data_IF_016152142400
#
_entry.id   IF_016152142400
#
_cell.length_a   1.000
_cell.length_b   1.000
_cell.length_c   1.000
_cell.angle_alpha   90.00
_cell.angle_beta   90.00
_cell.angle_gamma   90.00
#
_symmetry.space_group_name_H-M   'P 1'
#
loop_
_entity.id
_entity.type
_entity.pdbx_description
1 polymer ?
#
# COMPACT_ATOMS: atom_id res chain seq x y z
N UNK A 1 -9.32 -30.33 53.48
CA UNK A 1 -8.25 -30.69 51.96
C UNK A 1 -8.93 -29.77 51.07
N UNK A 2 -7.56 -28.69 51.20
CA UNK A 2 -7.74 -27.29 49.78
C UNK A 2 -7.29 -28.03 48.66
N UNK A 3 -8.51 -27.56 47.78
CA UNK A 3 -7.56 -27.63 46.16
C UNK A 3 -7.78 -26.40 45.39
N UNK A 4 -7.06 -25.60 45.80
CA UNK A 4 -6.64 -24.23 45.10
C UNK A 4 -6.15 -24.76 43.21
N UNK A 5 -7.13 -24.57 42.64
CA UNK A 5 -6.64 -24.85 41.10
C UNK A 5 -6.94 -23.35 40.40
N UNK A 6 -5.71 -22.54 40.35
CA UNK A 6 -4.91 -21.79 39.85
C UNK A 6 -5.67 -21.54 38.47
N UNK A 7 -5.65 -19.89 38.50
CA UNK A 7 -6.21 -19.16 37.23
C UNK A 7 -5.19 -19.15 36.28
N UNK A 8 -5.56 -19.52 35.56
CA UNK A 8 -4.04 -19.07 34.15
C UNK A 8 -4.45 -18.03 33.62
N UNK A 9 -3.87 -16.67 34.34
CA UNK A 9 -3.87 -15.24 34.10
C UNK A 9 -2.85 -15.60 32.38
N UNK A 10 -3.40 -15.21 31.37
CA UNK A 10 -3.17 -14.76 29.90
C UNK A 10 -2.19 -13.41 29.88
N UNK A 11 -0.89 -13.39 30.82
CA UNK A 11 -0.02 -11.78 29.97
C UNK A 11 -0.73 -11.02 28.62
N UNK A 12 -1.61 -10.27 28.81
CA UNK A 12 -1.61 -9.29 27.60
C UNK A 12 -0.09 -9.03 27.54
N UNK A 13 0.19 -9.52 26.20
CA UNK A 13 1.57 -9.12 25.47
C UNK A 13 0.93 -7.95 24.80
N UNK A 14 1.38 -6.48 25.39
CA UNK A 14 1.43 -5.25 25.36
C UNK A 14 2.19 -5.48 23.66
N UNK A 15 1.43 -5.25 22.65
CA UNK A 15 2.29 -4.78 21.32
C UNK A 15 3.10 -3.87 21.43
N UNK A 16 4.21 -3.18 22.05
CA UNK A 16 5.05 -2.24 21.46
C UNK A 16 4.71 -1.85 19.93
N UNK A 17 3.87 -0.46 19.88
CA UNK A 17 3.96 -0.19 18.80
C UNK A 17 5.46 0.76 18.10
N UNK A 18 6.56 -0.25 17.82
CA UNK A 18 7.92 0.70 17.33
C UNK A 18 6.98 1.66 16.14
N UNK A 19 7.38 2.88 16.77
CA UNK A 19 7.09 4.08 15.53
C UNK A 19 8.30 3.97 14.30
N UNK A 20 7.87 2.78 13.40
CA UNK A 20 9.16 2.79 12.53
C UNK A 20 8.93 4.01 11.61
N UNK A 21 10.16 4.21 10.77
CA UNK A 21 10.52 5.67 10.64
C UNK A 21 10.09 5.56 9.10
N UNK A 22 9.10 6.81 8.76
CA UNK A 22 8.13 6.05 7.47
C UNK A 22 9.06 6.23 6.30
N UNK A 23 8.97 4.44 6.56
CA UNK A 23 9.40 4.23 4.74
C UNK A 23 8.96 4.70 3.50
N UNK A 24 9.60 4.69 2.62
CA UNK A 24 9.20 5.97 1.69
C UNK A 24 8.96 4.46 0.60
N UNK A 25 8.21 3.27 0.99
CA UNK A 25 7.77 2.53 0.22
C UNK A 25 6.01 2.92 0.02
N UNK A 26 5.26 2.39 -0.36
CA UNK A 26 3.81 1.87 -0.94
C UNK A 26 3.78 0.68 -1.89
N UNK A 27 2.33 0.40 -1.88
CA UNK A 27 2.09 -0.84 -2.82
C UNK A 27 1.35 -0.08 -3.84
N UNK A 28 1.51 -0.67 -5.00
CA UNK A 28 0.90 0.02 -6.38
C UNK A 28 -0.24 -1.33 -6.20
N UNK A 29 -1.66 -1.30 -5.95
CA UNK A 29 -2.62 -1.97 -6.18
C UNK A 29 -3.64 -1.84 -7.48
N UNK A 30 -3.65 -2.83 -8.35
CA UNK A 30 -4.58 -2.63 -9.43
C UNK A 30 -5.75 -4.15 -8.98
N UNK A 31 -6.67 -3.22 -9.21
CA UNK A 31 -8.19 -3.94 -9.01
C UNK A 31 -9.20 -3.73 -9.74
N UNK A 32 -10.17 -4.33 -10.46
CA UNK A 32 -11.53 -4.18 -10.53
C UNK A 32 -12.37 -4.26 -9.66
N UNK A 33 -12.69 -2.80 -10.11
CA UNK A 33 -13.70 -2.25 -9.21
C UNK A 33 -15.25 -3.05 -8.92
N UNK A 34 -16.26 -3.25 -7.95
CA UNK A 34 -17.05 -4.26 -8.04
C UNK A 34 -18.53 -3.78 -8.48
N UNK A 35 -18.63 -2.64 -8.48
CA UNK A 35 -19.55 -1.92 -9.27
C UNK A 35 -19.90 -1.28 -10.60
N UNK A 36 -18.37 -0.79 -11.40
CA UNK A 36 -18.32 -0.72 -12.49
C UNK A 36 -17.16 -1.76 -12.93
N UNK A 37 -17.09 -2.63 -13.52
CA UNK A 37 -15.89 -3.74 -14.48
C UNK A 37 -15.02 -2.87 -14.55
N UNK A 38 -14.49 -1.37 -14.53
CA UNK A 38 -13.16 -0.81 -14.46
C UNK A 38 -12.49 -1.35 -14.08
N UNK A 39 -10.72 -1.46 -14.35
CA UNK A 39 -10.04 -1.28 -13.75
C UNK A 39 -9.27 -0.01 -12.87
N UNK A 40 -8.68 -0.26 -11.82
CA UNK A 40 -8.42 1.04 -11.10
C UNK A 40 -6.96 0.30 -10.09
N UNK A 41 -5.85 1.92 -9.94
CA UNK A 41 -4.83 1.47 -9.46
C UNK A 41 -5.03 2.12 -8.00
N UNK A 42 -4.85 1.88 -7.15
CA UNK A 42 -4.77 2.68 -5.58
C UNK A 42 -2.99 2.77 -5.15
N UNK A 43 -2.87 3.43 -4.09
CA UNK A 43 -1.89 3.35 -3.40
C UNK A 43 -1.90 3.27 -1.93
N UNK A 44 -1.10 2.23 -1.24
CA UNK A 44 -1.99 2.11 0.22
C UNK A 44 -0.36 2.05 0.70
N UNK A 45 -0.06 2.14 1.87
CA UNK A 45 1.01 1.58 2.82
C UNK A 45 0.80 0.64 3.26
N UNK A 46 -0.15 0.04 3.83
CA UNK A 46 -1.02 -1.85 4.24
C UNK A 46 -1.00 -2.47 2.96
N UNK A 47 -0.72 -3.58 2.88
CA UNK A 47 -1.60 -5.00 2.86
C UNK A 47 -1.54 -6.35 4.02
N UNK A 48 -2.44 -6.11 3.41
CA UNK A 48 -2.43 -6.96 4.99
C UNK A 48 -3.96 -8.84 5.00
N UNK A 49 -3.52 -9.60 5.22
CA UNK A 49 -4.58 -11.00 5.60
C UNK A 49 -5.94 -9.85 5.76
N UNK A 50 -7.47 -10.06 5.31
CA UNK A 50 -8.94 -9.82 5.58
C UNK A 50 -9.44 -10.22 6.81
N UNK A 51 -9.96 -9.61 7.53
CA UNK A 51 -10.48 -9.68 8.77
C UNK A 51 -12.16 -10.52 8.38
N UNK A 52 -12.14 -10.75 7.25
CA UNK A 52 -13.51 -11.22 6.82
C UNK A 52 -13.52 -12.65 6.61
N UNK A 53 -11.62 -12.97 6.81
CA UNK A 53 -11.48 -14.54 6.72
C UNK A 53 -10.74 -14.68 5.42
N UNK A 54 -10.93 -15.69 5.18
CA UNK A 54 -10.03 -16.66 3.95
C UNK A 54 -10.50 -15.98 2.31
N UNK A 55 -9.44 -15.38 1.52
CA UNK A 55 -9.97 -14.92 0.42
C UNK A 55 -10.08 -13.49 -0.01
N UNK A 56 -10.04 -12.93 1.30
CA UNK A 56 -10.01 -11.51 1.01
C UNK A 56 -8.79 -10.67 1.63
N UNK A 57 -8.15 -9.60 0.85
CA UNK A 57 -7.30 -8.79 1.24
C UNK A 57 -7.62 -7.68 1.64
N UNK A 58 -6.89 -7.25 2.49
CA UNK A 58 -7.29 -5.72 3.23
C UNK A 58 -6.38 -4.62 3.01
N UNK A 59 -6.70 -3.47 2.57
CA UNK A 59 -5.30 -2.74 2.21
C UNK A 59 -6.49 -1.38 2.82
N UNK A 60 -5.10 -0.44 3.32
CA UNK A 60 -5.53 0.58 4.19
C UNK A 60 -4.27 1.30 3.98
N UNK A 61 -4.42 3.10 4.77
CA UNK A 61 -3.42 3.89 4.88
C UNK A 61 -3.41 4.48 3.00
N UNK A 62 -4.04 5.10 2.70
CA UNK A 62 -3.66 5.40 0.68
C UNK A 62 -3.29 6.77 1.15
N UNK A 63 -2.43 6.35 -0.02
CA UNK A 63 -1.47 7.51 0.02
C UNK A 63 -2.13 8.32 -1.69
N UNK A 64 -2.26 9.53 -1.90
CA UNK A 64 -2.55 10.34 -2.83
C UNK A 64 -1.38 11.33 -2.85
N UNK A 65 -1.15 11.71 -4.11
CA UNK A 65 -0.44 12.64 -4.32
C UNK A 65 -0.78 13.87 -4.10
N UNK A 66 -0.45 15.07 -3.70
CA UNK A 66 -0.75 16.56 -3.30
C UNK A 66 -0.01 17.49 -4.31
N UNK A 67 0.73 16.68 -4.85
CA UNK A 67 1.52 17.93 -5.85
C UNK A 67 0.50 18.83 -7.09
N UNK A 68 0.09 20.25 -6.60
CA UNK A 68 -0.49 20.93 -6.72
C UNK A 68 -0.10 21.39 -8.29
N UNK A 69 1.27 20.89 -9.05
CA UNK A 69 1.45 21.38 -10.00
C UNK A 69 0.74 21.17 -11.93
N UNK A 70 0.39 19.63 -11.04
CA UNK A 70 -1.08 19.24 -12.16
C UNK A 70 -2.26 18.81 -11.73
N UNK A 71 -3.09 19.21 -12.25
CA UNK A 71 -4.38 18.65 -11.50
C UNK A 71 -4.81 17.28 -12.57
N UNK A 72 -4.52 16.31 -11.52
CA UNK A 72 -4.96 14.66 -12.55
C UNK A 72 -6.60 14.46 -11.67
N UNK A 73 -7.87 14.37 -12.99
CA UNK A 73 -8.88 14.44 -12.49
C UNK A 73 -9.07 13.05 -11.90
N UNK A 74 -8.68 12.09 -12.38
CA UNK A 74 -8.67 10.61 -11.78
C UNK A 74 -8.10 10.58 -10.65
N UNK A 75 -7.02 11.07 -10.13
CA UNK A 75 -6.93 11.15 -8.94
C UNK A 75 -7.46 11.87 -7.71
N UNK A 76 -7.91 13.04 -8.23
CA UNK A 76 -9.08 13.74 -7.22
C UNK A 76 -10.42 12.85 -6.85
N UNK A 77 -10.73 12.02 -7.95
CA UNK A 77 -11.89 11.17 -8.10
C UNK A 77 -11.84 10.17 -7.26
N UNK A 78 -11.11 9.48 -7.10
CA UNK A 78 -10.37 8.56 -6.08
C UNK A 78 -10.17 8.94 -5.04
N UNK A 79 -9.08 10.19 -4.57
CA UNK A 79 -8.76 11.04 -3.21
C UNK A 79 -10.55 11.37 -2.56
N UNK A 80 -11.57 12.27 -3.55
CA UNK A 80 -12.81 12.10 -3.06
C UNK A 80 -13.49 10.35 -2.64
N UNK A 81 -13.70 9.33 -3.36
CA UNK A 81 -14.26 8.20 -3.19
C UNK A 81 -13.98 7.62 -2.08
N UNK A 82 -12.23 7.56 -1.74
CA UNK A 82 -11.57 7.09 -0.50
C UNK A 82 -11.45 8.12 0.77
N UNK A 83 -11.90 9.28 0.44
CA UNK A 83 -12.09 10.41 1.46
C UNK A 83 -12.86 9.74 2.68
N UNK A 84 -13.60 9.02 2.88
CA UNK A 84 -14.07 8.49 3.85
C UNK A 84 -13.72 7.07 4.06
N UNK A 85 -13.19 6.13 3.51
CA UNK A 85 -12.80 4.21 3.72
C UNK A 85 -11.69 4.38 4.23
N UNK A 86 -11.90 4.15 5.44
CA UNK A 86 -10.90 3.75 6.46
C UNK A 86 -9.91 2.73 5.39
N UNK A 87 -10.58 1.59 5.02
CA UNK A 87 -10.04 -0.28 4.42
C UNK A 87 -11.24 -0.06 3.69
N UNK A 88 -10.23 -0.95 2.31
CA UNK A 88 -10.98 -1.90 1.12
C UNK A 88 -10.67 -3.63 1.46
N UNK A 89 -11.42 -3.79 1.61
CA UNK A 89 -11.70 -5.83 1.84
C UNK A 89 -11.59 -6.05 0.13
N UNK A 90 -11.17 -6.78 -0.34
CA UNK A 90 -10.96 -7.01 -1.93
C UNK A 90 -11.04 -8.37 -1.54
N UNK A 91 -12.10 -9.35 -2.90
CA UNK A 91 -11.86 -10.13 -2.75
C UNK A 91 -10.42 -10.78 -3.62
N UNK A 92 -9.96 -12.31 -3.23
CA UNK A 92 -8.00 -11.96 -3.80
C UNK A 92 -8.69 -12.37 -5.53
N UNK A 93 -9.68 -12.27 -6.17
CA UNK A 93 -9.95 -12.54 -7.25
C UNK A 93 -10.10 -11.22 -7.85
N UNK A 94 -10.40 -10.06 -7.43
CA UNK A 94 -10.69 -9.16 -7.85
C UNK A 94 -9.17 -8.08 -8.00
N UNK A 95 -7.98 -8.57 -7.47
CA UNK A 95 -7.14 -8.20 -7.28
C UNK A 95 -6.08 -9.05 -8.46
N UNK A 96 -5.58 -7.80 -9.21
CA UNK A 96 -4.90 -7.80 -10.47
C UNK A 96 -3.36 -7.99 -10.21
N UNK A 97 -3.02 -6.76 -9.80
CA UNK A 97 -1.48 -6.36 -9.47
C UNK A 97 -1.33 -5.88 -7.87
N UNK A 98 -0.56 -6.71 -7.46
CA UNK A 98 0.41 -5.15 -6.18
C UNK A 98 1.73 -5.46 -6.05
N UNK A 99 2.29 -4.24 -6.30
CA UNK A 99 3.08 -3.98 -6.40
C UNK A 99 4.01 -3.29 -5.29
N UNK A 100 4.93 -3.59 -4.46
CA UNK A 100 5.80 -2.80 -3.45
C UNK A 100 6.81 -2.01 -4.06
N UNK A 101 6.18 -0.75 -4.15
CA UNK A 101 7.34 0.66 -4.91
C UNK A 101 8.23 1.30 -3.80
N UNK A 102 9.08 1.71 -4.04
CA UNK A 102 9.55 2.70 -3.19
C UNK A 102 11.47 2.78 -3.06
N UNK A 103 11.80 4.32 -2.98
CA UNK A 103 13.02 4.21 -3.47
C UNK A 103 14.35 3.37 -2.14
N UNK A 104 13.94 3.16 -1.42
CA UNK A 104 14.41 2.23 -0.60
C UNK A 104 14.68 0.50 -0.08
N UNK A 105 13.89 0.07 -1.61
CA UNK A 105 13.73 -1.58 -1.71
C UNK A 105 14.81 -1.91 -2.45
N UNK A 106 15.12 -3.47 -1.69
CA UNK A 106 16.39 -4.22 -1.98
C UNK A 106 16.28 -4.95 -3.16
N UNK A 107 15.94 -4.06 -4.61
CA UNK A 107 15.05 -4.71 -5.49
C UNK A 107 16.47 -4.90 -6.88
N UNK A 108 16.17 -5.12 -8.01
CA UNK A 108 17.28 -5.12 -8.92
C UNK A 108 17.66 -3.96 -9.05
N UNK A 109 19.11 -4.05 -8.70
CA UNK A 109 20.25 -3.00 -8.99
C UNK A 109 21.17 -3.33 -9.78
N UNK A 110 21.08 -2.88 -10.87
CA UNK A 110 21.62 -2.88 -12.62
C UNK A 110 23.07 -2.40 -11.91
N UNK A 111 23.86 -3.13 -11.18
CA UNK A 111 25.45 -3.12 -11.53
C UNK A 111 25.85 -3.21 -12.68
N UNK A 112 26.49 -2.66 -13.18
CA UNK A 112 27.18 -2.47 -14.60
C UNK A 112 26.10 -2.72 -15.95
N UNK A 113 25.23 -2.20 -16.18
CA UNK A 113 24.02 -1.80 -17.57
C UNK A 113 25.48 -1.08 -18.58
N UNK A 114 25.82 -2.54 -19.37
CA UNK A 114 26.76 -1.70 -20.29
C UNK A 114 26.30 -1.25 -21.81
N UNK A 115 24.56 -1.18 -21.19
CA UNK A 115 23.54 -0.44 -22.42
C UNK A 115 24.28 1.13 -21.93
N UNK A 116 25.03 1.65 -22.83
CA UNK A 116 24.65 3.06 -22.43
C UNK A 116 23.26 3.78 -22.76
N UNK A 117 22.30 3.60 -21.94
CA UNK A 117 21.23 4.10 -22.20
C UNK A 117 21.15 5.42 -21.34
N UNK A 118 21.04 6.59 -22.20
CA UNK A 118 20.86 7.97 -21.69
C UNK A 118 19.42 8.34 -21.25
N UNK A 119 19.49 8.35 -20.06
CA UNK A 119 18.66 8.92 -19.49
C UNK A 119 18.17 10.45 -19.70
N UNK A 120 17.90 10.84 -21.03
CA UNK A 120 17.08 12.40 -21.37
C UNK A 120 15.76 12.40 -19.83
N UNK A 121 16.47 13.64 -19.25
CA UNK A 121 15.56 14.42 -18.51
C UNK A 121 14.92 15.65 -18.95
N UNK A 122 13.69 15.48 -18.98
CA UNK A 122 13.20 16.97 -19.87
C UNK A 122 12.83 17.68 -19.01
N UNK A 123 14.09 18.61 -19.10
CA UNK A 123 14.49 19.68 -18.89
C UNK A 123 15.75 20.57 -18.72
N UNK A 124 16.29 21.05 -19.39
CA UNK A 124 17.40 22.01 -19.14
C UNK A 124 17.39 23.13 -20.68
N UNK A 125 16.65 24.31 -20.05
CA UNK A 125 17.18 25.50 -21.10
C UNK A 125 18.45 25.47 -20.84
N UNK A 126 19.37 25.88 -21.95
CA UNK A 126 20.43 25.95 -22.46
C UNK A 126 20.52 27.64 -22.35
N UNK A 127 21.60 28.42 -21.81
CA UNK A 127 21.14 29.55 -22.19
C UNK A 127 23.08 29.31 -22.08
#
# INVERSE_FOLDING_TARGET
MSTSENSLSHPHRAKEVTLASQSKSWYEVTFREPQESAVTTIKARTVEDSQLGLGFVCFSDFVFETNKVVLNPAEEALQTRYANVKRIHLPIYAVLCVEEVGADHEGLSLEADRSKLIVLHPNGEDT
#
